data_IF_965554138506
#
_entry.id   IF_965554138506
#
_cell.length_a   1.000
_cell.length_b   1.000
_cell.length_c   1.000
_cell.angle_alpha   90.00
_cell.angle_beta   90.00
_cell.angle_gamma   90.00
#
_symmetry.space_group_name_H-M   'P 1'
#
loop_
_entity.id
_entity.type
_entity.pdbx_description
1 polymer ?
#
# COMPACT_ATOMS: atom_id res chain seq x y z
N UNK A 1 14.54 -13.15 12.34
CA UNK A 1 15.43 -11.57 11.50
C UNK A 1 14.61 -10.51 11.46
N UNK A 2 13.73 -10.65 10.15
CA UNK A 2 13.14 -9.95 9.50
C UNK A 2 12.30 -8.85 10.73
N UNK A 3 10.92 -9.72 11.06
CA UNK A 3 10.32 -8.85 12.62
C UNK A 3 11.18 -8.26 13.44
N UNK A 4 12.27 -8.55 13.70
CA UNK A 4 12.97 -7.64 15.08
C UNK A 4 13.80 -6.70 14.42
N UNK A 5 13.91 -6.62 12.94
CA UNK A 5 14.54 -5.34 11.90
C UNK A 5 13.05 -4.25 12.05
N UNK A 6 11.98 -4.98 11.98
CA UNK A 6 10.62 -3.82 11.82
C UNK A 6 10.20 -3.43 13.09
N UNK A 7 10.32 -4.33 14.73
CA UNK A 7 9.97 -3.88 15.52
C UNK A 7 10.91 -2.65 15.87
N UNK A 8 12.01 -2.73 15.68
CA UNK A 8 13.31 -1.55 15.79
C UNK A 8 12.83 -0.40 14.91
N UNK A 9 12.71 -0.47 13.49
CA UNK A 9 12.19 0.75 12.58
C UNK A 9 10.63 1.25 13.65
N UNK A 10 9.82 0.55 14.29
CA UNK A 10 8.28 0.93 14.83
C UNK A 10 9.29 1.84 15.86
N UNK A 11 10.23 1.64 16.56
CA UNK A 11 10.31 2.22 17.54
C UNK A 11 11.27 3.51 17.32
N UNK A 12 11.78 3.47 16.58
CA UNK A 12 12.60 5.06 15.81
C UNK A 12 11.29 5.68 15.26
N UNK A 13 10.08 4.98 14.72
CA UNK A 13 9.06 6.30 14.68
C UNK A 13 8.59 6.41 15.46
N UNK A 14 8.32 6.13 16.21
CA UNK A 14 7.49 6.08 17.47
C UNK A 14 8.24 7.79 18.68
N UNK A 15 9.91 7.11 18.32
CA UNK A 15 10.38 8.20 19.10
C UNK A 15 10.60 9.61 18.02
N UNK A 16 10.39 9.78 16.72
CA UNK A 16 10.17 10.75 16.00
C UNK A 16 8.44 10.94 15.89
N UNK A 17 7.75 10.27 16.50
CA UNK A 17 5.94 10.62 16.56
C UNK A 17 6.43 11.70 18.04
N UNK A 18 7.17 11.15 18.88
CA UNK A 18 7.37 11.80 20.39
C UNK A 18 7.83 13.14 19.92
N UNK A 19 9.03 13.29 19.20
CA UNK A 19 9.74 14.78 18.77
C UNK A 19 8.94 15.78 18.26
N UNK A 20 8.31 15.03 17.38
CA UNK A 20 6.94 15.73 16.52
C UNK A 20 5.80 16.10 17.51
N UNK A 21 5.27 15.80 18.36
CA UNK A 21 4.69 15.84 19.30
C UNK A 21 5.13 16.47 20.40
N UNK A 22 5.93 16.97 20.37
CA UNK A 22 6.85 17.75 21.56
C UNK A 22 6.83 19.14 20.85
N UNK A 23 7.12 19.02 19.31
CA UNK A 23 7.24 20.68 18.74
C UNK A 23 8.47 20.41 18.38
N UNK A 24 9.40 19.67 18.86
CA UNK A 24 11.06 19.43 18.68
C UNK A 24 11.28 19.24 17.47
N UNK A 25 10.79 18.72 16.07
CA UNK A 25 11.30 18.47 14.76
C UNK A 25 11.35 17.30 14.54
N UNK A 26 12.41 16.68 13.77
CA UNK A 26 13.22 15.45 13.31
C UNK A 26 14.22 15.80 13.38
N UNK A 27 15.16 16.74 13.10
CA UNK A 27 16.69 16.65 13.21
C UNK A 27 17.33 16.64 13.85
N UNK A 28 16.88 17.14 15.19
CA UNK A 28 17.80 16.95 17.00
C UNK A 28 18.09 15.27 16.98
N UNK A 29 17.12 14.73 16.88
CA UNK A 29 16.34 13.36 17.33
C UNK A 29 17.78 12.47 16.53
N UNK A 30 17.50 12.53 15.03
CA UNK A 30 18.35 12.23 14.18
C UNK A 30 20.34 12.44 14.10
N UNK A 31 20.30 12.98 14.63
CA UNK A 31 21.66 13.86 14.71
C UNK A 31 22.28 12.80 15.66
N UNK A 32 21.33 12.40 16.76
CA UNK A 32 22.00 11.86 18.05
C UNK A 32 22.24 9.90 17.47
N UNK A 33 21.53 10.03 16.56
CA UNK A 33 21.37 8.35 15.75
C UNK A 33 22.30 7.88 15.12
N UNK A 34 23.20 6.61 15.08
CA UNK A 34 24.36 6.02 14.24
C UNK A 34 23.51 5.18 13.24
N UNK A 35 22.29 5.39 12.98
CA UNK A 35 21.58 4.97 12.08
C UNK A 35 20.34 5.00 11.44
N UNK A 36 19.44 5.75 11.14
CA UNK A 36 18.16 6.28 10.58
C UNK A 36 17.64 5.54 9.27
N UNK A 37 16.57 4.71 10.29
CA UNK A 37 15.41 4.41 9.00
C UNK A 37 14.99 5.45 7.96
N UNK A 38 15.21 5.01 6.42
CA UNK A 38 14.81 5.58 5.61
C UNK A 38 13.74 6.07 5.66
N UNK A 39 12.63 5.59 6.24
CA UNK A 39 11.22 6.22 6.39
C UNK A 39 11.10 7.24 7.29
N UNK A 40 12.21 7.47 8.32
CA UNK A 40 12.67 8.41 9.08
C UNK A 40 13.31 9.81 8.36
N UNK A 41 14.43 9.08 7.12
CA UNK A 41 15.05 10.47 6.71
C UNK A 41 13.72 11.10 5.86
N UNK A 42 12.87 9.97 5.05
CA UNK A 42 12.09 11.10 4.04
C UNK A 42 11.12 11.64 5.08
N UNK A 43 10.42 11.42 5.95
CA UNK A 43 9.92 12.33 7.77
C UNK A 43 10.80 13.74 7.70
N UNK A 44 12.16 13.59 7.51
CA UNK A 44 12.51 14.66 7.91
C UNK A 44 12.95 15.82 6.46
N UNK A 45 12.73 15.23 5.31
CA UNK A 45 12.92 15.84 4.53
C UNK A 45 11.58 16.35 4.06
N UNK A 46 10.67 15.92 4.54
CA UNK A 46 9.04 16.80 4.77
C UNK A 46 9.45 18.08 5.66
N UNK A 47 9.95 17.65 6.83
CA UNK A 47 10.13 18.34 8.00
C UNK A 47 10.88 19.82 8.11
N UNK A 48 11.99 19.63 6.94
CA UNK A 48 12.82 20.86 6.93
C UNK A 48 12.69 21.39 5.03
N UNK A 49 11.64 20.60 4.03
CA UNK A 49 11.22 21.31 3.19
C UNK A 49 10.55 22.20 3.54
N UNK A 50 9.34 21.78 4.38
CA UNK A 50 8.21 22.86 4.83
C UNK A 50 8.88 24.48 5.18
N UNK A 51 9.97 24.62 5.81
CA UNK A 51 10.66 25.40 6.54
C UNK A 51 11.24 26.40 5.24
N UNK A 52 11.22 25.59 3.84
CA UNK A 52 11.76 26.67 2.73
C UNK A 52 10.08 27.19 1.80
N UNK A 53 9.16 26.53 2.26
CA UNK A 53 7.80 26.73 0.89
C UNK A 53 6.80 26.44 2.13
N UNK A 54 6.21 26.89 2.04
CA UNK A 54 4.84 27.95 2.65
C UNK A 54 3.86 26.51 1.84
N UNK A 55 3.23 25.70 2.85
CA UNK A 55 2.17 25.18 2.82
C UNK A 55 1.58 23.67 3.76
N UNK A 56 2.60 22.93 3.97
CA UNK A 56 2.24 21.69 4.48
C UNK A 56 2.56 21.65 6.26
N UNK A 57 1.49 21.82 6.93
CA UNK A 57 1.52 22.24 8.39
C UNK A 57 2.52 21.44 9.17
N UNK A 58 3.10 21.69 10.01
CA UNK A 58 3.77 20.59 11.38
C UNK A 58 3.02 19.49 11.57
N UNK A 59 1.58 19.99 11.51
CA UNK A 59 0.47 18.81 11.82
C UNK A 59 0.37 17.62 11.06
N UNK A 60 0.31 18.19 9.98
CA UNK A 60 0.45 17.12 8.70
C UNK A 60 1.77 15.78 8.60
N UNK A 61 3.19 16.50 9.02
CA UNK A 61 3.94 15.47 9.21
C UNK A 61 3.94 14.74 10.26
N UNK A 62 3.44 15.26 11.44
CA UNK A 62 3.18 14.61 12.50
C UNK A 62 2.05 13.12 12.19
N UNK A 63 1.25 13.65 11.18
CA UNK A 63 -0.60 12.73 10.92
C UNK A 63 0.58 11.86 10.04
N UNK A 64 1.47 11.92 9.16
CA UNK A 64 1.97 11.33 8.10
C UNK A 64 2.89 10.19 8.75
N UNK A 65 3.70 10.69 10.06
CA UNK A 65 4.41 9.71 10.81
C UNK A 65 3.89 8.61 11.55
N UNK A 66 2.49 8.80 12.01
CA UNK A 66 1.24 8.38 12.73
C UNK A 66 0.80 7.26 11.85
N UNK A 67 0.52 7.65 10.36
CA UNK A 67 0.07 6.80 8.91
C UNK A 67 0.98 5.61 9.31
N UNK A 68 2.51 6.18 8.47
CA UNK A 68 3.80 5.72 8.33
C UNK A 68 3.68 4.55 9.43
N UNK A 69 3.95 4.76 11.20
CA UNK A 69 3.79 3.36 11.74
C UNK A 69 3.09 2.69 11.79
N UNK A 70 1.35 3.24 11.47
CA UNK A 70 0.46 1.80 11.57
C UNK A 70 0.38 1.00 10.57
N UNK A 71 0.87 1.41 9.03
CA UNK A 71 1.52 0.78 8.24
C UNK A 71 2.84 -0.17 8.48
N UNK A 72 3.42 0.04 9.32
CA UNK A 72 4.38 -1.07 9.46
C UNK A 72 3.65 -1.83 10.27
N UNK A 73 3.14 -1.37 11.47
CA UNK A 73 2.40 -2.06 12.34
C UNK A 73 1.38 -3.26 11.43
N UNK A 74 0.90 -2.77 10.88
CA UNK A 74 0.12 -3.73 10.17
C UNK A 74 0.73 -4.44 9.13
N UNK A 75 1.52 -4.42 8.75
CA UNK A 75 2.65 -5.27 7.56
C UNK A 75 3.50 -6.16 8.77
N UNK A 76 4.04 -5.78 10.02
CA UNK A 76 4.88 -6.63 10.68
C UNK A 76 3.99 -7.66 11.63
N UNK A 77 2.46 -7.28 11.80
CA UNK A 77 1.40 -8.10 11.73
C UNK A 77 1.22 -9.20 11.34
N UNK A 78 0.84 -8.81 9.77
CA UNK A 78 0.82 -9.81 8.51
C UNK A 78 2.12 -10.79 8.50
N UNK A 79 3.00 -10.37 9.11
CA UNK A 79 4.56 -11.25 9.04
C UNK A 79 4.44 -12.43 10.06
N UNK A 80 3.64 -12.32 10.80
CA UNK A 80 3.66 -13.05 11.98
C UNK A 80 3.39 -14.51 11.31
N UNK A 81 1.44 -14.25 10.40
CA UNK A 81 0.82 -15.45 9.87
C UNK A 81 1.58 -16.36 9.00
N UNK A 82 2.75 -15.68 8.47
CA UNK A 82 2.95 -16.12 6.73
C UNK A 82 4.07 -17.31 7.72
N UNK A 83 4.71 -17.40 8.86
CA UNK A 83 5.53 -18.55 9.34
C UNK A 83 4.90 -19.51 9.59
N UNK A 84 3.12 -19.12 9.26
CA UNK A 84 2.01 -20.94 9.36
C UNK A 84 2.05 -21.12 8.18
N UNK A 85 2.32 -21.96 7.08
CA UNK A 85 1.93 -22.36 6.01
C UNK A 85 1.38 -21.71 5.17
N UNK A 86 2.49 -22.50 4.26
CA UNK A 86 2.27 -21.60 2.85
C UNK A 86 1.22 -22.84 2.55
N UNK A 87 0.07 -22.15 1.65
CA UNK A 87 -1.06 -22.34 1.72
C UNK A 87 -2.64 -21.83 2.20
N UNK A 88 -2.67 -20.33 2.41
CA UNK A 88 -4.15 -19.36 1.73
C UNK A 88 -4.16 -19.09 0.85
N UNK A 89 -4.16 -19.08 -0.34
CA UNK A 89 -5.18 -18.38 -1.66
C UNK A 89 -6.23 -17.66 -0.57
N UNK A 90 -7.03 -16.94 -1.05
CA UNK A 90 -8.06 -15.86 -0.27
C UNK A 90 -9.20 -17.04 -0.74
N UNK A 91 -9.51 -17.75 0.11
CA UNK A 91 -11.04 -18.61 -0.05
C UNK A 91 -11.84 -17.75 -0.19
N UNK A 92 -12.23 -16.68 -1.83
CA UNK A 92 -13.70 -16.70 -1.88
C UNK A 92 -14.74 -17.72 -1.38
N UNK A 93 -15.59 -17.32 -0.80
CA UNK A 93 -16.95 -17.67 -0.54
C UNK A 93 -17.24 -17.98 -1.78
N UNK A 94 -17.61 -18.96 -1.90
CA UNK A 94 -18.35 -19.76 -3.28
C UNK A 94 -19.77 -19.39 -3.44
N UNK A 95 -20.47 -18.43 -3.13
CA UNK A 95 -21.60 -18.15 -3.25
C UNK A 95 -21.71 -18.08 -4.84
N UNK A 96 -22.19 -19.50 -5.16
CA UNK A 96 -23.27 -19.40 -7.04
C UNK A 96 -21.95 -19.95 -7.84
N UNK A 97 -22.68 -21.18 -8.29
CA UNK A 97 -21.51 -21.59 -9.19
C UNK A 97 -20.64 -21.04 -10.62
N UNK A 98 -19.57 -20.56 -10.46
CA UNK A 98 -18.87 -20.55 -11.73
C UNK A 98 -18.12 -21.33 -12.00
N UNK A 99 -18.60 -21.55 -13.35
CA UNK A 99 -17.98 -22.70 -13.96
C UNK A 99 -16.51 -22.23 -14.12
N UNK A 100 -15.36 -23.74 -14.15
CA UNK A 100 -14.29 -23.66 -14.22
C UNK A 100 -14.04 -22.70 -15.71
N UNK A 101 -13.94 -21.76 -15.77
CA UNK A 101 -13.26 -20.93 -17.20
C UNK A 101 -11.49 -21.73 -17.12
N UNK A 102 -11.23 -22.65 -17.86
CA UNK A 102 -9.98 -22.66 -18.23
C UNK A 102 -9.76 -21.19 -19.33
N UNK A 103 -8.53 -20.93 -18.66
CA UNK A 103 -8.19 -19.50 -19.74
C UNK A 103 -7.70 -20.22 -21.05
N UNK A 104 -7.71 -20.85 -21.54
CA UNK A 104 -6.45 -21.48 -22.55
C UNK A 104 -7.95 -21.88 -23.28
N UNK A 105 -9.18 -22.43 -23.29
CA UNK A 105 -10.39 -22.48 -24.00
C UNK A 105 -11.06 -22.05 -24.92
N UNK A 106 -10.58 -21.64 -26.14
CA UNK A 106 -11.13 -21.43 -27.28
C UNK A 106 -12.78 -21.39 -27.70
N UNK A 107 -13.45 -21.10 -27.32
CA UNK A 107 -14.78 -20.90 -27.46
C UNK A 107 -15.03 -20.71 -28.96
N UNK A 108 -15.10 -22.19 -29.60
CA UNK A 108 -15.56 -21.77 -31.67
C UNK A 108 -17.34 -20.37 -31.46
N UNK A 109 -16.83 -19.37 -32.00
CA UNK A 109 -18.67 -18.92 -32.32
C UNK A 109 -18.97 -19.03 -33.47
N UNK A 110 -20.19 -19.60 -33.55
CA UNK A 110 -21.05 -19.80 -34.97
C UNK A 110 -21.21 -18.44 -35.94
N UNK A 111 -20.76 -19.31 -37.13
CA UNK A 111 -21.30 -18.14 -38.35
C UNK A 111 -22.27 -17.56 -37.89
N UNK A 112 -23.66 -17.61 -37.40
CA UNK A 112 -24.98 -17.20 -37.30
C UNK A 112 -24.94 -15.75 -36.25
N UNK A 113 -23.70 -16.01 -35.19
CA UNK A 113 -23.72 -14.98 -34.16
C UNK A 113 -22.89 -13.69 -34.88
N UNK A 114 -21.30 -14.37 -35.48
CA UNK A 114 -20.82 -13.27 -36.17
C UNK A 114 -21.94 -12.30 -36.77
N UNK A 115 -22.49 -12.93 -38.15
CA UNK A 115 -23.70 -12.22 -38.82
C UNK A 115 -24.66 -11.74 -37.61
N UNK A 116 -25.16 -11.78 -36.46
CA UNK A 116 -25.69 -11.14 -35.74
C UNK A 116 -25.30 -9.74 -35.31
N UNK A 117 -24.23 -10.23 -35.19
CA UNK A 117 -23.05 -9.05 -34.90
C UNK A 117 -22.94 -7.83 -35.63
N UNK A 118 -22.83 -8.42 -37.06
CA UNK A 118 -22.51 -7.82 -38.63
C UNK A 118 -23.59 -6.79 -38.52
N UNK A 119 -24.84 -7.68 -38.63
CA UNK A 119 -26.04 -6.72 -38.91
C UNK A 119 -26.45 -5.19 -37.75
N UNK A 120 -26.15 -5.70 -36.67
CA UNK A 120 -26.63 -4.97 -35.71
C UNK A 120 -25.45 -3.33 -35.64
N UNK A 121 -24.40 -3.82 -36.18
CA UNK A 121 -23.35 -2.65 -36.04
C UNK A 121 -23.60 -2.24 -37.59
N UNK A 122 -23.78 -2.71 -38.28
CA UNK A 122 -23.98 -2.19 -39.79
C UNK A 122 -25.61 -1.46 -39.82
N UNK A 123 -26.17 -1.68 -39.24
CA UNK A 123 -27.85 -0.96 -38.52
C UNK A 123 -27.38 0.13 -37.76
N UNK A 124 -26.57 0.31 -37.32
CA UNK A 124 -25.82 1.71 -36.67
C UNK A 124 -25.55 2.59 -37.29
N UNK A 125 -24.88 2.25 -38.18
CA UNK A 125 -23.84 3.15 -39.01
C UNK A 125 -24.77 3.50 -39.72
N UNK A 126 -26.16 3.18 -40.55
CA UNK A 126 -26.91 3.51 -41.55
C UNK A 126 -27.75 4.72 -40.84
N UNK A 127 -27.28 4.76 -39.86
CA UNK A 127 -28.30 6.47 -39.32
C UNK A 127 -27.76 7.70 -39.71
#
# INVERSE_FOLDING_TARGET
MKKIAAEGILTCLQDAIDSLNKGEGLGKIIEEWSFVPRVVEELNKLDTAEESSNSTSKKDIYHQAIVCKRIYEFEVGNLKDDTSDKNKRPKIEKGKETKNYDSDDTIEMTEDEVKEAFDSVASSIVK
#
